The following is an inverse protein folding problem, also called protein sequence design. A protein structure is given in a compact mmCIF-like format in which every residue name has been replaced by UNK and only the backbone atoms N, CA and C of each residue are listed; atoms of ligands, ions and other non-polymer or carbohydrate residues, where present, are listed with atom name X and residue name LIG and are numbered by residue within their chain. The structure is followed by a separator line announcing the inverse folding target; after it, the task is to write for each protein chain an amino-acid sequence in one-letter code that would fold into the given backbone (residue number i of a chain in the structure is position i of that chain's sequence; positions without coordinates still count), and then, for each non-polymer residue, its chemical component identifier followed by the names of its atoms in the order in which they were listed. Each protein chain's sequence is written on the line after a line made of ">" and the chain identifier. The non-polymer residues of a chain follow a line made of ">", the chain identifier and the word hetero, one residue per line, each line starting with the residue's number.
data_IF_340307836018
#
_entry.id   IF_340307836018
#
_cell.length_a   1.000
_cell.length_b   1.000
_cell.length_c   1.000
_cell.angle_alpha   90.00
_cell.angle_beta   90.00
_cell.angle_gamma   90.00
#
_symmetry.space_group_name_H-M   'P 1'
#
loop_
_entity.id
_entity.type
_entity.pdbx_description
1 polymer ?
#
# COMPACT_ATOMS: atom_id res chain seq x y z
N UNK A 1 -59.62 14.84 -34.58
CA UNK A 1 -58.29 14.44 -33.32
C UNK A 1 -57.72 12.61 -33.14
N UNK A 2 -56.72 12.67 -33.62
CA UNK A 2 -55.96 11.13 -34.28
C UNK A 2 -55.40 10.76 -32.73
N UNK A 3 -56.00 10.03 -32.20
CA UNK A 3 -55.50 9.96 -30.66
C UNK A 3 -54.50 9.07 -30.56
N UNK A 4 -53.15 9.65 -29.39
CA UNK A 4 -51.96 9.61 -29.09
C UNK A 4 -51.70 8.31 -28.33
N UNK A 5 -52.79 7.65 -28.70
CA UNK A 5 -52.25 6.31 -28.31
C UNK A 5 -52.32 4.61 -29.14
N UNK A 6 -52.16 5.21 -30.25
CA UNK A 6 -51.80 3.64 -31.50
C UNK A 6 -49.87 4.00 -31.03
N UNK A 7 -48.90 4.62 -31.40
CA UNK A 7 -47.51 4.24 -31.43
C UNK A 7 -47.05 3.76 -29.45
N UNK A 8 -47.92 3.53 -28.87
CA UNK A 8 -48.08 3.02 -27.70
C UNK A 8 -48.59 1.28 -27.35
N UNK A 9 -49.49 1.40 -27.85
CA UNK A 9 -50.04 0.58 -28.23
C UNK A 9 -49.33 -0.40 -29.21
N UNK A 10 -48.36 0.05 -30.35
CA UNK A 10 -47.73 -0.91 -31.23
C UNK A 10 -46.26 -0.95 -30.64
N UNK A 11 -45.47 -0.15 -29.73
CA UNK A 11 -44.58 -0.17 -28.65
C UNK A 11 -44.76 -1.62 -27.63
N UNK A 12 -45.76 -1.29 -26.90
CA UNK A 12 -45.76 -3.10 -25.87
C UNK A 12 -46.43 -4.15 -26.83
N UNK A 13 -46.84 -4.04 -27.83
CA UNK A 13 -46.47 -5.84 -28.86
C UNK A 13 -45.36 -5.85 -29.51
N UNK A 14 -44.93 -5.09 -29.60
CA UNK A 14 -43.47 -5.04 -30.09
C UNK A 14 -42.49 -5.66 -29.18
N UNK A 15 -42.59 -5.19 -27.78
CA UNK A 15 -41.66 -5.76 -26.45
C UNK A 15 -42.66 -7.20 -26.36
N UNK A 16 -43.68 -6.99 -26.20
CA UNK A 16 -44.82 -8.40 -25.70
C UNK A 16 -43.99 -9.88 -26.39
N UNK A 17 -44.03 -9.60 -28.34
CA UNK A 17 -43.30 -10.17 -29.11
C UNK A 17 -41.48 -10.63 -28.86
N UNK A 18 -41.06 -9.52 -28.23
CA UNK A 18 -39.95 -9.59 -28.46
C UNK A 18 -40.03 -10.92 -27.04
N UNK A 19 -40.63 -10.33 -25.83
CA UNK A 19 -40.41 -11.38 -24.65
C UNK A 19 -41.20 -12.80 -24.75
N UNK A 20 -42.11 -13.17 -25.69
CA UNK A 20 -42.66 -15.04 -26.43
C UNK A 20 -41.44 -15.36 -27.04
N UNK A 21 -40.65 -14.16 -28.21
CA UNK A 21 -39.82 -14.95 -28.40
C UNK A 21 -38.55 -16.03 -27.87
N UNK A 22 -38.16 -14.56 -26.77
CA UNK A 22 -37.18 -15.15 -25.76
C UNK A 22 -37.71 -15.94 -25.14
N UNK A 23 -38.34 -16.06 -24.85
CA UNK A 23 -39.55 -17.01 -23.71
C UNK A 23 -39.21 -19.08 -24.43
N UNK A 24 -39.71 -18.55 -26.04
CA UNK A 24 -39.58 -19.59 -26.66
C UNK A 24 -37.99 -20.18 -26.80
N UNK A 25 -37.09 -19.49 -26.88
CA UNK A 25 -35.84 -19.28 -27.03
C UNK A 25 -35.05 -20.24 -25.76
N UNK A 26 -35.36 -20.02 -25.26
CA UNK A 26 -35.12 -20.67 -23.49
C UNK A 26 -35.64 -22.22 -23.54
N UNK A 27 -37.06 -22.22 -24.32
CA UNK A 27 -37.14 -23.58 -24.22
C UNK A 27 -37.38 -24.38 -25.03
N UNK A 28 -36.71 -24.44 -26.11
CA UNK A 28 -35.75 -25.10 -27.54
C UNK A 28 -34.40 -25.40 -27.12
N UNK A 29 -33.91 -25.00 -26.68
CA UNK A 29 -32.42 -25.32 -26.39
C UNK A 29 -32.63 -26.91 -26.08
N UNK A 30 -31.95 -27.39 -26.69
CA UNK A 30 -31.76 -29.49 -26.42
C UNK A 30 -31.11 -29.59 -25.13
N UNK A 31 -31.82 -30.04 -23.87
CA UNK A 31 -31.04 -30.15 -22.53
C UNK A 31 -30.42 -31.29 -23.00
N UNK A 32 -28.89 -31.49 -23.29
CA UNK A 32 -28.04 -32.15 -23.41
C UNK A 32 -27.20 -32.52 -22.15
N UNK A 33 -26.55 -33.52 -22.05
CA UNK A 33 -25.96 -33.60 -20.89
C UNK A 33 -24.02 -32.57 -21.25
N UNK A 34 -24.37 -32.32 -22.09
CA UNK A 34 -22.85 -31.07 -22.46
C UNK A 34 -23.59 -29.67 -21.75
N UNK A 35 -25.17 -29.71 -22.15
CA UNK A 35 -25.43 -28.52 -21.92
C UNK A 35 -25.77 -28.03 -20.22
N UNK A 36 -25.98 -29.57 -19.16
CA UNK A 36 -26.01 -29.18 -17.77
C UNK A 36 -24.75 -29.00 -17.48
N UNK A 37 -23.72 -29.72 -17.76
CA UNK A 37 -22.24 -29.91 -17.22
C UNK A 37 -21.34 -28.32 -18.01
N UNK A 38 -22.03 -27.04 -18.82
CA UNK A 38 -21.62 -26.22 -19.27
C UNK A 38 -22.35 -25.07 -18.23
N UNK A 39 -23.62 -25.24 -18.25
CA UNK A 39 -24.32 -24.26 -17.08
C UNK A 39 -23.63 -24.27 -15.61
N UNK A 40 -23.44 -25.64 -15.23
CA UNK A 40 -22.59 -26.04 -13.79
C UNK A 40 -21.47 -25.23 -13.72
N UNK A 41 -20.49 -25.33 -14.78
CA UNK A 41 -19.23 -24.39 -14.73
C UNK A 41 -19.39 -23.04 -15.05
N UNK A 42 -20.11 -22.36 -15.86
CA UNK A 42 -20.60 -21.32 -15.75
C UNK A 42 -21.24 -20.60 -14.35
N UNK A 43 -21.94 -21.12 -13.34
CA UNK A 43 -22.02 -20.95 -12.69
C UNK A 43 -21.30 -21.03 -11.43
N UNK A 44 -20.45 -22.22 -10.75
CA UNK A 44 -19.47 -21.96 -10.64
C UNK A 44 -18.30 -21.20 -11.29
N UNK A 45 -18.22 -20.82 -11.90
CA UNK A 45 -16.89 -19.66 -12.52
C UNK A 45 -17.92 -18.27 -11.96
N UNK A 46 -19.13 -18.09 -12.49
CA UNK A 46 -19.39 -16.92 -12.13
C UNK A 46 -19.51 -16.29 -10.12
N UNK A 47 -19.92 -18.01 -9.45
CA UNK A 47 -20.06 -17.22 -8.15
C UNK A 47 -18.16 -17.21 -7.72
N UNK A 48 -17.59 -17.99 -8.31
CA UNK A 48 -16.40 -17.41 -7.88
C UNK A 48 -15.44 -16.32 -7.94
N UNK A 49 -15.66 -15.84 -9.21
CA UNK A 49 -15.40 -14.30 -9.59
C UNK A 49 -16.30 -13.10 -9.00
N UNK A 50 -17.59 -13.50 -8.81
CA UNK A 50 -18.40 -12.37 -7.86
C UNK A 50 -17.90 -12.48 -6.40
N UNK A 51 -17.61 -13.59 -5.85
CA UNK A 51 -16.64 -13.79 -4.80
C UNK A 51 -15.85 -12.88 -4.16
N UNK A 52 -14.83 -13.27 -5.35
CA UNK A 52 -13.25 -12.45 -4.85
C UNK A 52 -13.69 -11.14 -5.30
N UNK A 53 -14.34 -10.77 -6.17
CA UNK A 53 -14.88 -9.34 -6.63
C UNK A 53 -15.37 -9.00 -5.07
N UNK A 54 -16.20 -9.34 -4.70
CA UNK A 54 -16.67 -9.35 -3.26
C UNK A 54 -15.34 -9.02 -1.55
N UNK A 55 -14.26 -10.09 -2.00
CA UNK A 55 -13.70 -9.95 -1.34
C UNK A 55 -12.35 -9.04 -1.49
N UNK A 56 -12.24 -8.77 -2.86
CA UNK A 56 -11.30 -7.26 -2.63
C UNK A 56 -12.17 -6.02 -2.57
N UNK A 57 -13.26 -6.34 -2.27
CA UNK A 57 -13.87 -4.85 -1.44
C UNK A 57 -13.72 -4.98 -0.20
N UNK A 58 -13.93 -6.00 0.88
CA UNK A 58 -13.38 -6.06 2.01
C UNK A 58 -12.82 -5.97 2.35
N UNK A 59 -10.77 -6.33 1.51
CA UNK A 59 -9.77 -5.58 1.69
C UNK A 59 -9.75 -4.31 1.40
N UNK A 60 -10.51 -3.48 0.50
CA UNK A 60 -10.93 -2.41 0.45
C UNK A 60 -11.01 -1.35 1.55
N UNK A 61 -12.02 -2.07 2.31
CA UNK A 61 -12.82 -1.06 3.37
C UNK A 61 -11.59 -1.28 4.78
N UNK A 62 -11.15 -2.74 4.75
CA UNK A 62 -10.38 -2.83 5.82
C UNK A 62 -8.79 -1.85 5.50
N UNK A 63 -8.48 -1.36 4.41
CA UNK A 63 -7.02 -0.66 4.15
C UNK A 63 -7.55 0.37 4.35
N UNK A 64 -9.00 1.35 4.09
CA UNK A 64 -9.70 2.61 4.00
C UNK A 64 -9.66 2.64 5.39
N UNK A 65 -10.04 1.66 6.64
CA UNK A 65 -10.21 2.10 8.05
C UNK A 65 -8.90 2.40 8.68
N UNK A 66 -7.77 1.43 7.94
CA UNK A 66 -6.23 1.65 8.50
C UNK A 66 -5.93 3.21 8.03
N UNK A 67 -6.27 3.32 6.78
CA UNK A 67 -5.91 4.69 6.26
C UNK A 67 -6.81 5.80 7.45
N UNK A 68 -7.69 6.01 7.20
CA UNK A 68 -8.23 6.57 8.54
C UNK A 68 -7.53 6.73 9.75
N UNK A 69 -7.52 5.76 10.73
CA UNK A 69 -6.98 5.70 11.92
C UNK A 69 -5.39 6.57 11.36
N UNK A 70 -4.48 6.31 10.48
CA UNK A 70 -3.51 6.93 10.27
C UNK A 70 -3.94 8.39 10.09
N UNK A 71 -4.46 8.85 9.49
CA UNK A 71 -4.91 9.95 8.93
C UNK A 71 -5.49 11.02 10.54
N UNK A 72 -6.06 10.25 11.37
CA UNK A 72 -6.78 10.29 12.75
C UNK A 72 -4.94 10.98 13.26
N UNK A 73 -4.00 10.06 13.19
CA UNK A 73 -2.93 9.99 14.27
C UNK A 73 -1.93 11.36 13.86
N UNK A 74 -1.88 11.18 12.46
CA UNK A 74 -1.15 12.43 11.63
C UNK A 74 -2.03 13.91 11.92
N UNK A 75 -3.05 14.14 12.17
CA UNK A 75 -3.93 15.30 13.07
C UNK A 75 -4.06 15.45 14.52
N UNK A 76 -3.30 14.59 15.10
CA UNK A 76 -3.44 14.63 16.57
C UNK A 76 -2.82 15.55 17.50
N UNK A 77 -2.41 16.10 18.12
CA UNK A 77 -1.58 17.50 18.99
C UNK A 77 -0.36 16.73 18.53
N UNK A 78 0.54 17.65 18.35
CA UNK A 78 1.81 17.43 18.53
C UNK A 78 2.47 17.43 19.84
N UNK A 79 3.11 16.54 19.70
CA UNK A 79 4.23 15.49 21.16
C UNK A 79 5.73 16.79 20.98
N UNK A 80 5.41 17.71 22.14
CA UNK A 80 6.68 17.61 22.91
C UNK A 80 7.28 17.07 23.31
N UNK A 81 9.28 17.52 23.45
CA UNK A 81 10.12 16.62 24.34
C UNK A 81 9.40 16.57 25.72
N UNK A 82 9.05 17.38 26.51
CA UNK A 82 8.38 16.83 27.82
C UNK A 82 7.61 15.66 27.68
N UNK A 83 6.49 15.88 26.76
CA UNK A 83 4.93 15.20 26.27
C UNK A 83 5.70 13.57 26.16
N UNK A 84 6.97 13.38 25.32
CA UNK A 84 7.40 12.15 25.01
C UNK A 84 7.69 11.94 26.28
N UNK A 85 8.76 12.32 27.13
CA UNK A 85 9.06 12.06 28.12
C UNK A 85 8.29 11.31 29.50
N UNK A 86 7.05 11.71 29.03
CA UNK A 86 6.25 11.91 30.51
C UNK A 86 5.25 10.45 30.15
N UNK A 87 5.69 10.09 28.66
CA UNK A 87 4.65 8.56 28.28
C UNK A 87 5.66 7.63 27.29
N UNK A 88 5.54 6.75 27.67
CA UNK A 88 6.63 5.48 26.88
C UNK A 88 6.21 5.51 25.46
N UNK A 89 7.21 5.86 24.54
CA UNK A 89 6.66 5.74 23.08
C UNK A 89 6.23 4.06 22.83
N UNK A 90 4.97 3.82 23.20
CA UNK A 90 4.61 2.80 22.04
C UNK A 90 4.20 3.15 20.88
N UNK A 91 4.18 1.75 19.98
CA UNK A 91 3.41 1.74 19.00
C UNK A 91 2.03 2.60 18.87
N UNK A 92 1.61 2.98 19.28
CA UNK A 92 -0.14 2.86 19.66
C UNK A 92 -0.06 4.40 18.95
N UNK A 93 1.10 5.44 19.03
CA UNK A 93 1.41 6.72 18.47
C UNK A 93 1.71 6.85 16.90
N UNK A 94 2.03 5.76 16.30
CA UNK A 94 2.66 6.15 14.85
C UNK A 94 2.48 6.63 14.02
N UNK A 95 2.72 7.31 13.56
CA UNK A 95 2.69 8.82 12.91
C UNK A 95 1.93 10.06 13.15
N UNK A 96 1.79 9.85 14.34
CA UNK A 96 1.90 11.23 15.69
C UNK A 96 2.86 12.51 15.05
N UNK A 97 2.61 13.59 14.77
CA UNK A 97 3.66 14.35 14.92
C UNK A 97 4.28 14.48 16.27
N UNK A 98 5.45 15.01 16.09
CA UNK A 98 6.46 15.77 17.11
C UNK A 98 7.15 16.44 16.74
N UNK A 99 7.84 17.42 18.12
CA UNK A 99 8.57 18.77 17.79
C UNK A 99 9.85 18.25 19.20
N UNK A 100 10.96 17.71 18.62
CA UNK A 100 11.48 17.27 19.81
C UNK A 100 12.69 18.40 19.82
N UNK A 101 13.35 18.66 21.24
CA UNK A 101 14.63 19.38 21.11
C UNK A 101 15.23 18.33 21.85
N UNK A 102 16.63 18.66 21.28
CA UNK A 102 17.45 17.05 22.07
C UNK A 102 19.10 17.95 21.32
N UNK A 103 20.17 16.85 20.98
CA UNK A 103 21.45 16.89 20.69
C UNK A 103 21.84 15.87 20.24
N UNK A 104 22.56 15.76 18.42
CA UNK A 104 22.69 14.87 17.96
C UNK A 104 23.97 14.26 18.41
N UNK A 105 23.95 12.96 18.50
CA UNK A 105 25.58 11.96 18.52
C UNK A 105 25.81 11.42 17.89
N UNK A 106 26.25 12.18 16.81
CA UNK A 106 27.04 11.88 15.64
C UNK A 106 27.93 10.60 15.24
N UNK A 107 28.79 10.69 15.94
CA UNK A 107 29.22 9.79 16.09
C UNK A 107 28.99 8.10 16.29
N UNK A 108 27.27 7.74 16.51
CA UNK A 108 26.37 7.09 16.43
C UNK A 108 25.43 7.00 15.32
N UNK A 109 25.53 7.99 13.80
CA UNK A 109 25.25 7.92 12.91
C UNK A 109 25.34 6.48 11.84
N UNK A 110 24.10 6.25 11.61
CA UNK A 110 24.11 4.43 10.73
C UNK A 110 23.78 5.12 9.48
N UNK A 111 24.25 4.48 8.23
CA UNK A 111 24.03 5.13 7.09
C UNK A 111 23.30 3.41 6.23
N UNK A 112 21.93 3.73 6.31
CA UNK A 112 21.45 2.05 5.78
C UNK A 112 21.04 2.62 4.07
N UNK A 113 22.45 1.42 3.21
CA UNK A 113 22.67 1.11 2.39
C UNK A 113 21.14 0.68 1.68
N UNK A 114 21.38 0.73 -0.16
CA UNK A 114 20.50 0.01 -0.87
C UNK A 114 18.75 0.46 -0.48
N UNK A 115 18.98 2.06 -0.17
CA UNK A 115 17.38 2.66 0.29
C UNK A 115 17.15 4.15 -0.41
N UNK A 116 16.89 3.32 -2.08
CA UNK A 116 16.54 4.20 -3.61
C UNK A 116 15.38 5.39 -2.96
N UNK A 117 15.79 6.60 -3.84
CA UNK A 117 14.55 7.31 -3.75
C UNK A 117 14.83 8.15 -5.03
N UNK A 118 13.63 8.36 -5.31
CA UNK A 118 13.44 9.12 -6.95
C UNK A 118 14.22 8.51 -7.89
N UNK A 119 14.11 6.71 -7.88
CA UNK A 119 14.90 6.30 -8.70
C UNK A 119 16.34 6.56 -8.82
N UNK A 120 17.41 6.79 -7.93
CA UNK A 120 18.30 7.12 -7.35
C UNK A 120 18.95 6.30 -6.51
N UNK A 121 19.86 5.18 -6.59
CA UNK A 121 20.55 4.51 -5.03
C UNK A 121 21.46 5.61 -4.61
N UNK A 122 21.10 5.14 -2.52
CA UNK A 122 21.32 6.03 -1.75
C UNK A 122 21.48 4.95 -0.50
N UNK A 123 21.39 6.10 0.68
CA UNK A 123 21.66 5.73 2.16
C UNK A 123 20.38 6.71 3.01
N UNK A 124 19.75 5.82 3.68
CA UNK A 124 19.01 6.43 4.92
C UNK A 124 20.03 6.61 5.76
N UNK A 125 20.23 7.98 6.64
CA UNK A 125 20.45 8.29 7.16
C UNK A 125 19.98 8.53 8.46
N UNK A 126 20.40 8.06 9.50
CA UNK A 126 19.84 7.59 10.61
C UNK A 126 21.04 8.28 11.68
N UNK A 127 20.60 9.01 12.69
CA UNK A 127 21.25 9.57 13.84
C UNK A 127 20.72 9.15 15.23
N UNK A 128 21.04 8.98 16.18
CA UNK A 128 20.82 9.51 17.36
C UNK A 128 20.50 10.66 18.14
N UNK A 129 18.88 11.16 18.60
CA UNK A 129 19.18 12.32 19.18
C UNK A 129 18.73 12.30 20.83
N UNK A 130 19.89 12.60 21.58
CA UNK A 130 19.90 12.99 23.03
C UNK A 130 18.76 13.78 23.59
N UNK A 131 17.58 13.56 24.09
CA UNK A 131 16.60 14.11 24.59
C UNK A 131 16.58 14.64 25.85
N UNK A 132 17.44 13.79 26.61
CA UNK A 132 17.80 13.69 27.97
C UNK A 132 19.11 12.82 28.35
N UNK A 133 19.45 12.86 29.93
CA UNK A 133 20.68 12.19 30.34
C UNK A 133 20.73 11.01 29.76
N UNK A 134 19.28 10.53 30.15
CA UNK A 134 19.19 8.75 29.61
C UNK A 134 18.40 8.43 28.83
N UNK A 135 17.64 9.45 27.84
CA UNK A 135 16.50 8.96 27.26
C UNK A 135 17.23 9.24 25.69
N UNK A 136 17.03 8.69 24.97
CA UNK A 136 17.89 8.93 23.32
C UNK A 136 16.09 8.45 22.34
N UNK A 137 16.31 8.94 21.14
CA UNK A 137 15.69 9.04 20.08
C UNK A 137 16.01 8.39 19.54
N UNK A 138 16.28 7.29 17.94
CA UNK A 138 17.10 7.31 16.51
C UNK A 138 15.64 7.99 15.75
N UNK A 139 16.45 8.98 15.15
CA UNK A 139 16.36 10.16 14.16
C UNK A 139 16.61 9.43 12.75
N UNK A 140 15.52 8.94 11.74
CA UNK A 140 15.36 9.18 10.38
C UNK A 140 15.67 10.21 9.73
N UNK A 141 16.73 10.86 9.69
CA UNK A 141 17.05 12.59 9.10
C UNK A 141 16.60 12.89 7.83
N UNK A 142 17.33 11.75 7.15
CA UNK A 142 17.19 11.88 5.35
C UNK A 142 17.85 11.08 4.45
N UNK A 143 17.48 11.40 3.36
CA UNK A 143 18.23 10.53 2.32
C UNK A 143 19.43 11.45 2.04
N UNK A 144 21.03 10.24 1.57
CA UNK A 144 21.35 10.90 0.62
C UNK A 144 21.98 10.10 -0.93
N UNK A 145 22.45 10.73 -1.52
CA UNK A 145 22.98 9.89 -3.11
C UNK A 145 23.93 8.77 -2.50
N UNK A 146 23.79 7.31 -3.19
CA UNK A 146 25.76 7.02 -2.82
C UNK A 146 26.05 7.31 -4.13
N UNK A 147 27.76 7.81 -4.01
CA UNK A 147 28.80 7.96 -4.49
C UNK A 147 28.50 6.50 -5.86
N UNK A 148 28.70 7.25 -6.91
CA UNK A 148 28.51 6.05 -7.96
C UNK A 148 29.49 5.46 -8.23
N UNK A 149 30.87 5.25 -7.94
CA UNK A 149 32.10 4.57 -8.70
C UNK A 149 32.09 4.13 -7.29
N UNK A 150 32.33 4.39 -6.03
CA UNK A 150 32.93 3.78 -4.85
C UNK A 150 31.89 4.07 -3.35
N UNK A 151 30.86 2.41 -3.55
CA UNK A 151 29.83 2.18 -2.74
C UNK A 151 30.29 2.50 -1.40
N UNK A 152 31.69 3.09 -0.48
CA UNK A 152 32.36 2.98 0.88
C UNK A 152 32.53 4.42 1.08
N UNK A 153 32.55 4.90 0.43
CA UNK A 153 32.89 6.89 0.39
C UNK A 153 31.88 7.01 0.38
N UNK A 154 31.15 7.64 1.83
CA UNK A 154 30.11 8.09 2.44
C UNK A 154 30.34 9.70 2.19
N UNK A 155 28.82 10.55 1.76
CA UNK A 155 28.91 11.78 1.58
C UNK A 155 29.35 12.60 2.73
N UNK A 156 29.61 13.97 2.75
CA UNK A 156 30.18 14.64 3.93
C UNK A 156 28.42 14.90 4.61
N UNK A 157 28.46 14.36 5.97
CA UNK A 157 27.30 15.14 6.30
C UNK A 157 27.30 16.37 7.74
N UNK A 158 27.15 17.44 7.35
CA UNK A 158 27.46 17.86 8.26
C UNK A 158 25.96 17.97 9.11
N UNK A 159 26.37 18.06 10.72
CA UNK A 159 25.48 17.56 11.75
C UNK A 159 26.02 18.86 12.83
N UNK A 160 24.63 19.48 12.68
CA UNK A 160 24.99 20.53 13.69
C UNK A 160 25.21 20.52 15.08
N UNK A 161 26.45 21.41 15.99
CA UNK A 161 26.54 21.10 17.14
C UNK A 161 25.42 21.82 18.13
N UNK A 162 25.98 21.34 19.28
CA UNK A 162 24.67 22.10 20.47
C UNK A 162 23.19 21.63 20.55
N UNK A 163 22.36 22.42 21.02
CA UNK A 163 20.82 21.91 21.03
C UNK A 163 20.32 22.34 19.89
N UNK A 164 19.65 21.26 19.34
CA UNK A 164 18.82 21.31 18.06
C UNK A 164 17.22 21.08 18.20
N UNK A 165 16.31 21.59 16.94
CA UNK A 165 14.74 21.58 17.14
C UNK A 165 14.80 20.33 16.05
N UNK A 166 14.22 19.42 15.72
CA UNK A 166 13.78 18.48 14.93
C UNK A 166 12.37 18.27 14.57
N UNK A 167 11.47 18.94 13.85
CA UNK A 167 10.74 18.23 13.94
C UNK A 167 10.07 17.15 12.71
N UNK A 168 8.73 16.14 12.90
CA UNK A 168 9.07 15.03 12.30
C UNK A 168 7.60 14.61 12.84
N UNK A 169 7.42 13.05 12.86
CA UNK A 169 6.59 12.16 13.16
C UNK A 169 7.15 10.50 13.44
N UNK A 170 6.54 10.51 14.61
CA UNK A 170 6.80 9.15 14.75
C UNK A 170 6.62 7.97 13.94
N UNK A 171 7.74 6.99 14.13
CA UNK A 171 7.50 6.00 12.69
C UNK A 171 7.91 4.90 13.29
N UNK A 172 7.73 3.59 12.16
CA UNK A 172 8.77 2.74 13.07
C UNK A 172 10.12 2.39 12.67
N UNK A 173 10.81 0.98 13.16
CA UNK A 173 12.52 1.50 12.58
C UNK A 173 12.04 0.96 11.45
N UNK A 174 13.05 1.35 10.16
CA UNK A 174 13.13 1.01 8.97
C UNK A 174 13.17 -0.24 8.68
N UNK A 175 12.38 -1.07 7.91
CA UNK A 175 12.03 -2.24 7.06
C UNK A 175 13.20 -2.66 6.68
N UNK A 176 13.40 -3.65 7.27
CA UNK A 176 14.20 -5.25 6.58
C UNK A 176 14.39 -5.42 5.25
N UNK A 177 15.77 -5.11 4.80
CA UNK A 177 15.53 -5.85 3.63
C UNK A 177 16.03 -7.36 3.49
N UNK A 178 15.96 -7.73 2.88
CA UNK A 178 16.64 -9.33 2.83
C UNK A 178 18.13 -9.39 2.21
N UNK A 179 18.48 -10.12 3.21
CA UNK A 179 20.11 -10.35 3.11
C UNK A 179 19.92 -11.55 2.71
N UNK A 180 20.98 -12.13 1.37
CA UNK A 180 21.49 -12.98 0.67
C UNK A 180 22.04 -13.87 1.90
N UNK A 181 23.14 -13.08 2.55
CA UNK A 181 24.18 -13.31 3.48
C UNK A 181 23.85 -13.01 4.76
N UNK A 182 23.99 -13.76 5.31
CA UNK A 182 23.68 -13.98 7.35
C UNK A 182 25.21 -13.52 7.62
N UNK A 183 25.77 -12.30 7.39
CA UNK A 183 26.71 -11.69 8.35
C UNK A 183 26.09 -10.89 9.29
N UNK A 184 26.70 -11.50 10.44
CA UNK A 184 25.99 -10.91 11.96
C UNK A 184 26.24 -9.33 11.62
N UNK A 185 25.61 -8.52 11.76
CA UNK A 185 25.90 -7.16 12.43
C UNK A 185 27.02 -6.68 13.55
N UNK A 186 28.29 -7.07 13.24
CA UNK A 186 29.50 -6.98 14.21
C UNK A 186 29.97 -5.93 14.33
N UNK A 187 29.30 -4.77 15.25
CA UNK A 187 29.33 -4.15 15.36
C UNK A 187 30.85 -3.42 15.98
N UNK A 188 32.08 -4.10 14.87
CA UNK A 188 33.15 -3.64 15.21
C UNK A 188 33.53 -2.20 14.86
N UNK A 189 32.98 -1.30 15.73
CA UNK A 189 33.24 0.46 15.10
C UNK A 189 35.09 0.35 15.58
N UNK A 190 35.21 0.47 14.14
CA UNK A 190 36.74 0.74 13.70
C UNK A 190 36.91 1.37 12.36
N UNK A 191 36.23 1.65 11.96
CA UNK A 191 36.62 2.23 10.41
C UNK A 191 35.10 2.64 9.60
N UNK A 192 34.72 3.51 8.76
CA UNK A 192 33.69 4.26 8.18
C UNK A 192 32.80 3.49 7.65
N UNK A 193 33.30 1.80 7.49
CA UNK A 193 32.56 1.48 6.62
C UNK A 193 31.65 0.31 8.09
N UNK A 194 32.07 0.64 9.13
CA UNK A 194 31.34 0.31 10.14
C UNK A 194 29.49 0.85 10.11
N UNK A 195 29.85 2.25 9.77
CA UNK A 195 28.32 3.01 10.09
C UNK A 195 27.77 3.06 8.55
N UNK A 196 27.98 1.81 7.30
CA UNK A 196 27.12 1.35 6.37
C UNK A 196 26.62 0.38 6.64
N UNK A 197 25.32 0.11 6.71
CA UNK A 197 24.54 -0.86 7.29
C UNK A 197 23.57 -1.25 6.27
N UNK A 198 23.27 -2.54 6.23
CA UNK A 198 21.50 -2.73 5.18
C UNK A 198 20.62 -2.59 6.23
N UNK A 199 20.46 -3.01 7.65
CA UNK A 199 19.72 -3.49 8.49
C UNK A 199 19.97 -2.90 9.67
N UNK A 200 19.14 -2.54 10.45
CA UNK A 200 19.34 -2.09 11.85
C UNK A 200 18.54 -2.98 13.07
N UNK A 201 18.91 -3.55 13.93
CA UNK A 201 17.93 -3.99 14.38
C UNK A 201 18.55 -3.48 16.04
N UNK A 202 17.30 -2.82 16.51
CA UNK A 202 17.00 -1.55 17.20
C UNK A 202 17.61 -2.18 19.01
N UNK A 203 17.61 -3.94 19.20
CA UNK A 203 18.13 -4.00 20.64
C UNK A 203 19.56 -3.61 20.93
N UNK A 204 20.34 -4.69 19.47
CA UNK A 204 21.33 -4.49 19.17
C UNK A 204 22.24 -3.16 19.08
N UNK A 205 21.55 -2.29 18.57
CA UNK A 205 21.78 -1.04 18.24
C UNK A 205 21.71 -0.02 19.84
N UNK A 206 20.30 -0.31 20.84
CA UNK A 206 20.19 0.25 21.79
C UNK A 206 21.52 -0.44 22.82
N UNK A 207 21.97 -1.04 22.57
CA UNK A 207 22.58 -2.13 23.55
C UNK A 207 24.33 -1.30 23.23
N UNK A 208 24.43 -0.52 21.93
CA UNK A 208 25.51 0.23 21.76
C UNK A 208 25.32 1.63 22.50
N UNK A 209 24.42 1.86 21.81
CA UNK A 209 24.05 3.82 21.86
C UNK A 209 23.58 3.91 23.49
N UNK A 210 23.10 3.38 24.32
CA UNK A 210 22.08 3.14 25.57
C UNK A 210 20.32 3.42 25.40
N UNK A 211 20.60 3.77 26.60
CA UNK A 211 18.41 3.50 26.72
C UNK A 211 18.14 4.42 25.28
N UNK A 212 17.07 3.78 24.69
CA UNK A 212 16.37 4.04 23.54
C UNK A 212 15.04 3.69 23.58
N UNK A 213 13.81 4.47 22.86
CA UNK A 213 12.46 4.01 22.09
C UNK A 213 13.00 3.39 21.25
N UNK A 214 11.72 2.26 21.63
CA UNK A 214 11.57 1.00 20.57
C UNK A 214 11.27 1.64 19.01
N UNK A 215 10.61 2.65 19.24
CA UNK A 215 10.01 3.49 17.55
C UNK A 215 10.91 4.55 17.25
N UNK A 216 10.97 5.23 16.14
CA UNK A 216 12.01 6.18 15.66
C UNK A 216 10.78 7.26 15.17
N UNK A 217 11.69 8.38 14.88
CA UNK A 217 11.05 9.76 14.17
C UNK A 217 11.92 9.90 12.94
N UNK A 218 10.51 9.71 12.03
CA UNK A 218 11.17 10.53 10.90
C UNK A 218 11.15 11.78 10.49
N UNK A 219 12.06 12.82 10.03
CA UNK A 219 12.54 13.68 10.47
C UNK A 219 11.47 14.52 8.85
N UNK A 220 10.82 15.30 9.52
CA UNK A 220 9.76 15.80 8.17
C UNK A 220 9.61 17.76 7.82
N UNK A 221 10.79 18.03 8.53
CA UNK A 221 11.06 19.37 8.23
C UNK A 221 11.64 19.85 7.01
N UNK A 222 12.02 20.93 6.48
CA UNK A 222 13.04 21.32 5.25
C UNK A 222 14.38 20.58 5.10
N UNK A 223 14.63 20.22 4.21
CA UNK A 223 15.63 19.77 3.02
C UNK A 223 16.59 20.65 3.56
N UNK A 224 17.96 20.21 4.47
CA UNK A 224 19.00 20.62 5.15
C UNK A 224 19.98 20.18 5.46
N UNK A 225 21.18 20.37 5.67
CA UNK A 225 22.29 19.51 6.04
C UNK A 225 23.12 18.76 5.11
N UNK A 226 22.39 18.91 3.56
CA UNK A 226 22.37 18.22 2.32
C UNK A 226 21.47 16.88 2.00
N UNK A 227 20.92 16.55 3.11
CA UNK A 227 19.96 15.81 3.08
C UNK A 227 18.58 16.34 2.80
N UNK A 228 18.31 14.86 1.40
CA UNK A 228 17.11 14.91 1.13
C UNK A 228 15.87 14.31 1.67
N UNK A 229 13.99 14.70 2.05
CA UNK A 229 13.56 14.29 2.69
C UNK A 229 12.02 14.06 2.04
N UNK A 230 12.23 13.84 1.21
CA UNK A 230 11.13 13.26 0.28
C UNK A 230 10.56 12.04 0.16
N UNK A 231 10.18 11.78 1.51
CA UNK A 231 9.77 10.52 2.03
C UNK A 231 8.45 9.91 1.31
N UNK A 232 8.37 8.82 1.01
CA UNK A 232 7.02 8.22 0.33
C UNK A 232 5.72 9.02 1.10
N UNK A 233 4.73 9.04 0.29
CA UNK A 233 3.47 9.02 0.92
C UNK A 233 3.03 7.59 1.62
N UNK A 234 2.27 7.89 2.93
CA UNK A 234 1.78 6.64 3.27
C UNK A 234 0.44 6.36 2.85
N UNK A 235 0.26 5.22 2.13
CA UNK A 235 -0.72 5.18 1.31
C UNK A 235 -1.08 3.77 1.54
N UNK A 236 -2.54 3.43 1.64
CA UNK A 236 -2.68 1.67 2.17
C UNK A 236 -3.07 0.76 0.35
N UNK A 237 -3.04 1.91 -0.82
CA UNK A 237 -3.63 1.57 -1.46
C UNK A 237 -4.97 0.66 -2.19
N UNK A 238 -5.90 1.28 -1.95
CA UNK A 238 -7.26 1.04 -1.76
C UNK A 238 -7.51 1.18 -2.87
N UNK A 239 -7.32 1.87 -3.95
CA UNK A 239 -7.46 2.25 -5.17
C UNK A 239 -7.78 0.91 -6.24
N UNK A 240 -6.31 0.25 -5.78
CA UNK A 240 -5.63 -1.25 -6.17
C UNK A 240 -6.64 -2.04 -6.09
N UNK A 241 -7.67 -2.03 -4.67
CA UNK A 241 -8.43 -3.57 -4.70
C UNK A 241 -9.72 -3.06 -5.11
N UNK A 242 -10.20 -1.56 -5.53
CA UNK A 242 -11.32 -1.29 -5.80
C UNK A 242 -11.08 -1.54 -7.35
N UNK A 243 -10.54 -1.43 -8.23
CA UNK A 243 -9.64 -1.46 -9.45
C UNK A 243 -9.79 -3.30 -9.41
N UNK A 244 -9.49 -4.06 -8.72
CA UNK A 244 -9.54 -5.41 -8.63
C UNK A 244 -10.86 -5.85 -8.96
N UNK A 245 -11.30 -5.26 -7.98
CA UNK A 245 -13.09 -6.11 -7.61
C UNK A 245 -13.90 -5.49 -8.87
N UNK A 246 -13.55 -4.44 -9.55
CA UNK A 246 -14.29 -4.28 -10.83
C UNK A 246 -13.88 -5.11 -12.08
N UNK A 247 -12.88 -5.56 -12.59
CA UNK A 247 -11.90 -6.34 -12.97
C UNK A 247 -13.00 -7.89 -12.61
N UNK A 248 -13.04 -8.17 -11.46
CA UNK A 248 -13.48 -8.99 -11.41
C UNK A 248 -15.14 -9.27 -11.51
N UNK A 249 -15.65 -8.37 -10.97
CA UNK A 249 -17.56 -7.79 -11.74
C UNK A 249 -17.39 -8.34 -13.37
N UNK A 250 -16.50 -7.52 -14.17
CA UNK A 250 -16.56 -7.37 -15.05
C UNK A 250 -16.45 -8.84 -15.83
N UNK A 251 -15.46 -9.73 -14.93
CA UNK A 251 -15.56 -11.01 -15.78
C UNK A 251 -16.91 -12.22 -15.03
N UNK A 252 -17.32 -11.58 -14.64
CA UNK A 252 -18.86 -12.37 -14.11
C UNK A 252 -19.61 -12.01 -15.08
N UNK A 253 -19.86 -10.74 -15.08
CA UNK A 253 -20.64 -10.38 -16.52
C UNK A 253 -20.04 -10.99 -17.76
N UNK A 254 -18.91 -11.05 -18.05
CA UNK A 254 -18.95 -11.56 -19.56
C UNK A 254 -18.95 -12.93 -19.73
N UNK A 255 -18.83 -13.85 -18.45
CA UNK A 255 -18.97 -15.19 -18.30
C UNK A 255 -20.29 -15.42 -18.72
N UNK A 256 -21.37 -14.36 -18.32
CA UNK A 256 -23.26 -14.72 -18.23
C UNK A 256 -23.05 -14.07 -19.53
N UNK A 257 -22.57 -13.16 -19.83
CA UNK A 257 -22.77 -12.56 -21.22
C UNK A 257 -22.98 -13.78 -22.60
N UNK A 258 -21.24 -14.42 -22.48
CA UNK A 258 -20.56 -15.72 -23.66
C UNK A 258 -21.72 -16.88 -22.80
N UNK A 259 -21.84 -16.81 -22.02
CA UNK A 259 -22.79 -18.02 -21.51
C UNK A 259 -24.22 -17.92 -22.22
N UNK A 260 -25.06 -16.87 -22.18
CA UNK A 260 -26.37 -16.58 -22.86
C UNK A 260 -25.86 -16.69 -24.42
N UNK A 261 -25.30 -16.41 -25.24
CA UNK A 261 -24.53 -16.05 -26.57
C UNK A 261 -24.62 -17.34 -27.46
N UNK A 262 -23.20 -18.31 -26.49
CA UNK A 262 -23.17 -19.45 -27.16
C UNK A 262 -24.30 -20.93 -26.69
N UNK A 263 -25.44 -20.59 -25.15
CA UNK A 263 -25.98 -21.33 -25.28
C UNK A 263 -27.82 -21.23 -25.90
N UNK A 264 -28.01 -19.79 -26.17
CA UNK A 264 -29.03 -19.35 -26.34
C UNK A 264 -29.50 -18.38 -27.77
N UNK A 265 -28.72 -17.88 -27.81
CA UNK A 265 -28.34 -16.97 -29.52
C UNK A 265 -27.94 -17.59 -30.86
N UNK A 266 -26.51 -18.00 -30.31
CA UNK A 266 -26.03 -18.82 -31.84
C UNK A 266 -26.70 -19.70 -32.26
N UNK A 267 -27.35 -20.93 -31.59
CA UNK A 267 -28.33 -21.84 -31.91
C UNK A 267 -29.95 -21.80 -32.87
N UNK A 268 -29.96 -20.65 -31.87
CA UNK A 268 -31.81 -20.06 -32.50
C UNK A 268 -31.16 -19.30 -34.11
N UNK A 269 -29.60 -18.43 -34.20
CA UNK A 269 -29.37 -18.03 -35.59
C UNK A 269 -29.24 -19.13 -36.38
N UNK A 270 -28.93 -20.20 -35.91
CA UNK A 270 -28.43 -21.25 -36.79
C UNK A 270 -29.65 -22.15 -37.40
N UNK A 271 -30.84 -22.46 -36.47
CA UNK A 271 -31.90 -22.90 -36.61
C UNK A 271 -32.72 -21.97 -38.07
N UNK A 272 -32.34 -21.08 -37.84
CA UNK A 272 -32.99 -19.60 -38.39
C UNK A 272 -32.70 -19.98 -39.95
N UNK A 273 -31.56 -19.81 -40.29
CA UNK A 273 -30.94 -19.90 -41.72
C UNK A 273 -31.12 -21.10 -41.98
N UNK A 274 -31.65 -22.00 -41.67
CA UNK A 274 -31.67 -23.91 -41.94
C UNK A 274 -33.49 -23.87 -42.02
N UNK A 275 -34.21 -22.76 -41.98
CA UNK A 275 -35.56 -23.29 -42.14
C UNK A 275 -35.80 -22.24 -43.05
N UNK A 276 -34.90 -21.33 -43.50
CA UNK A 276 -35.32 -20.66 -45.17
C UNK A 276 -34.63 -21.11 -46.55
#
# INVERSE_FOLDING_TARGET
>A
MKTKAEPKLAKMAKKAKATINFMRLIISVPRTRSFYLVTLAMLLGVALTVRLGFWQLSRAAEKEQRQAEITAQMQAPVLSTPSLLAVPLHFKRLHQRVVLQGHWLPEHTVYLDNRPMNGRAGFWVLTPLQLDTNTRVLVQRGWLPRHQLDRTLLPDLQTPTGLVQVQGRIAPPPSDLMTLSHTPDTGAASSGLAQIRQNIEMDNYAAQVGDMFAATVLQTDDASEGLTREWPPITMGVEKNIAYAFQWFCLAALQLMLYIWFQFIQPYRHARRTSL
#
